data_IF_748434772817
#
_entry.id   IF_748434772817
#
_cell.length_a   1.000
_cell.length_b   1.000
_cell.length_c   1.000
_cell.angle_alpha   90.00
_cell.angle_beta   90.00
_cell.angle_gamma   90.00
#
_symmetry.space_group_name_H-M   'P 1'
#
loop_
_entity.id
_entity.type
_entity.pdbx_description
1 polymer ?
#
# COMPACT_ATOMS: atom_id res chain seq x y z
N UNK A 1 3.39 15.89 -15.03
CA UNK A 1 2.12 14.67 -14.96
C UNK A 1 0.82 15.33 -14.74
N UNK A 2 -0.26 15.09 -15.59
CA UNK A 2 -1.38 15.59 -15.77
C UNK A 2 -2.15 14.59 -14.49
N UNK A 3 -1.68 15.33 -13.32
CA UNK A 3 -2.81 15.14 -12.34
C UNK A 3 -1.68 13.62 -11.45
N UNK A 4 -2.12 13.03 -10.33
CA UNK A 4 -1.37 12.46 -9.44
C UNK A 4 -2.02 10.85 -9.93
N UNK A 5 -3.00 10.89 -10.53
CA UNK A 5 -2.86 9.37 -11.60
C UNK A 5 -2.39 8.87 -12.50
N UNK A 6 -1.88 9.89 -13.16
CA UNK A 6 -0.55 9.72 -14.12
C UNK A 6 0.39 9.42 -13.81
N UNK A 7 0.75 10.02 -12.38
CA UNK A 7 1.97 9.86 -12.10
C UNK A 7 2.37 7.98 -11.22
N UNK A 8 0.96 7.74 -10.75
CA UNK A 8 0.99 6.91 -10.22
C UNK A 8 0.95 5.43 -10.93
N UNK A 9 0.19 5.34 -11.56
CA UNK A 9 0.74 4.37 -13.11
C UNK A 9 2.12 4.39 -13.51
N UNK A 10 2.83 5.25 -14.04
CA UNK A 10 4.17 5.62 -14.25
C UNK A 10 4.97 5.56 -13.17
N UNK A 11 4.52 5.42 -11.65
CA UNK A 11 5.51 5.04 -10.96
C UNK A 11 5.27 3.50 -10.78
N UNK A 12 4.10 2.73 -10.73
CA UNK A 12 4.19 1.35 -10.67
C UNK A 12 4.59 0.86 -11.98
N UNK A 13 4.77 1.51 -13.28
CA UNK A 13 5.67 0.94 -14.17
C UNK A 13 6.75 0.73 -14.71
N UNK A 14 7.13 2.09 -13.31
CA UNK A 14 8.90 2.01 -13.65
C UNK A 14 9.80 1.17 -12.50
N UNK A 15 9.00 1.34 -11.85
CA UNK A 15 9.02 0.30 -10.34
C UNK A 15 8.92 -1.48 -10.31
N UNK A 16 7.81 -2.26 -11.01
CA UNK A 16 7.25 -3.53 -10.55
C UNK A 16 8.06 -4.19 -12.02
N UNK A 17 8.82 -5.40 -12.01
CA UNK A 17 9.11 -6.57 -13.20
C UNK A 17 7.59 -7.73 -12.91
N UNK A 18 7.15 -8.53 -13.94
CA UNK A 18 6.35 -9.48 -13.68
C UNK A 18 6.27 -10.48 -12.34
N UNK A 19 5.35 -10.52 -11.66
CA UNK A 19 5.60 -11.53 -10.57
C UNK A 19 6.18 -10.86 -9.36
N UNK A 20 6.27 -9.47 -9.03
CA UNK A 20 6.23 -8.74 -8.03
C UNK A 20 5.02 -8.46 -7.13
N UNK A 21 5.02 -8.00 -6.18
CA UNK A 21 4.25 -8.07 -5.13
C UNK A 21 4.01 -6.73 -4.73
N UNK A 22 2.86 -5.94 -4.49
CA UNK A 22 2.45 -4.44 -3.99
C UNK A 22 1.69 -5.00 -2.48
N UNK A 23 1.81 -4.30 -1.45
CA UNK A 23 1.16 -4.16 -0.53
C UNK A 23 0.40 -3.32 -0.47
N UNK A 24 -0.80 -3.07 -0.81
CA UNK A 24 -2.04 -2.23 -0.70
C UNK A 24 -3.08 -2.03 0.64
N UNK A 25 -3.20 -1.14 0.76
CA UNK A 25 -4.57 -0.91 1.95
C UNK A 25 -6.01 -1.41 1.86
N UNK A 26 -6.59 -1.93 2.32
CA UNK A 26 -8.02 -2.36 2.28
C UNK A 26 -8.94 -1.43 3.62
N UNK A 27 -9.71 -0.83 3.14
CA UNK A 27 -9.94 -0.15 1.84
C UNK A 27 -9.14 0.37 1.23
N UNK A 28 -9.21 0.58 -0.27
CA UNK A 28 -8.22 1.16 -1.36
C UNK A 28 -8.58 2.28 -1.84
N UNK A 29 -7.78 3.55 -2.73
CA UNK A 29 -8.51 3.81 -3.78
C UNK A 29 -7.86 2.80 -5.24
N UNK A 30 -8.88 2.51 -5.53
CA UNK A 30 -8.61 1.45 -6.52
C UNK A 30 -7.90 1.59 -7.78
N UNK A 31 -7.37 3.06 -7.95
CA UNK A 31 -6.39 3.25 -9.45
C UNK A 31 -5.10 2.69 -8.37
N UNK A 32 -4.96 2.44 -7.29
CA UNK A 32 -3.43 1.44 -7.07
C UNK A 32 -3.42 0.19 -7.86
N UNK A 33 -4.96 -0.19 -6.90
CA UNK A 33 -4.62 -1.80 -6.73
C UNK A 33 -4.79 -1.82 -8.93
N UNK A 34 -5.42 -0.96 -9.72
CA UNK A 34 -5.97 -1.09 -11.07
C UNK A 34 -4.09 -0.96 -11.63
N UNK A 35 -3.38 0.33 -11.04
CA UNK A 35 -2.01 0.16 -11.71
C UNK A 35 -0.65 -0.65 -11.64
N UNK A 36 -1.03 -1.78 -10.38
CA UNK A 36 -0.33 -2.65 -9.95
C UNK A 36 -0.47 -3.70 -10.73
N UNK A 37 -1.73 -3.87 -11.27
CA UNK A 37 -1.73 -5.30 -12.19
C UNK A 37 -1.72 -4.48 -13.56
N UNK A 38 -1.34 -3.59 -13.54
CA UNK A 38 -1.03 -2.94 -15.18
C UNK A 38 0.40 -3.55 -15.86
N UNK A 39 1.10 -2.99 -14.74
CA UNK A 39 2.36 -3.09 -14.33
C UNK A 39 2.63 -4.64 -14.51
N UNK A 40 1.96 -5.67 -14.46
CA UNK A 40 2.49 -6.98 -14.51
C UNK A 40 2.70 -7.27 -12.88
N UNK A 41 1.93 -6.59 -11.68
CA UNK A 41 2.40 -7.13 -10.63
C UNK A 41 1.28 -7.46 -9.87
N UNK A 42 1.57 -8.26 -8.68
CA UNK A 42 0.08 -8.67 -7.92
C UNK A 42 -0.01 -7.94 -7.00
N UNK A 43 -1.25 -7.10 -6.70
CA UNK A 43 -1.75 -6.42 -5.49
C UNK A 43 -2.03 -7.17 -3.90
N UNK A 44 -1.49 -6.98 -3.06
CA UNK A 44 -2.07 -8.05 -1.98
C UNK A 44 -2.47 -6.80 -1.08
N UNK A 45 -3.64 -7.18 -0.55
CA UNK A 45 -4.31 -6.28 0.12
C UNK A 45 -4.49 -6.55 1.88
N UNK A 46 -3.25 -5.56 2.57
CA UNK A 46 -3.46 -5.36 3.99
C UNK A 46 -4.65 -4.50 4.67
N UNK A 47 -5.37 -5.20 5.87
CA UNK A 47 -6.14 -4.66 6.61
C UNK A 47 -5.79 -3.34 7.01
N UNK A 48 -7.08 -2.40 6.69
CA UNK A 48 -7.43 -0.81 8.09
C UNK A 48 -7.93 -1.62 8.80
N UNK A 49 -8.06 -1.74 10.23
CA UNK A 49 -8.65 -2.32 11.12
C UNK A 49 -10.04 -0.54 11.81
N UNK A 50 -11.46 -1.37 11.17
CA UNK A 50 -12.44 -0.52 11.17
C UNK A 50 -12.13 -0.56 12.87
N UNK A 51 -12.55 -1.17 14.09
CA UNK A 51 -12.27 -0.77 15.51
C UNK A 51 -11.34 -0.35 15.62
N UNK A 52 -10.48 -0.02 15.07
CA UNK A 52 -8.99 0.47 15.14
C UNK A 52 -8.56 1.54 14.90
N UNK A 53 -9.87 2.56 14.49
CA UNK A 53 -10.06 3.86 13.41
C UNK A 53 -9.38 3.72 11.90
N UNK A 54 -9.40 2.54 11.55
CA UNK A 54 -8.86 2.61 10.22
C UNK A 54 -7.46 2.03 10.11
N UNK A 55 -6.61 2.07 11.16
CA UNK A 55 -4.93 1.99 11.19
C UNK A 55 -5.00 0.42 10.80
N UNK A 56 -3.73 0.98 9.61
CA UNK A 56 -3.38 -0.30 9.01
C UNK A 56 -2.99 -1.27 10.40
N UNK A 57 -3.05 -2.77 9.83
CA UNK A 57 -2.98 -3.73 11.15
C UNK A 57 -1.32 -4.08 10.70
N UNK A 58 -0.30 -3.99 11.71
CA UNK A 58 1.09 -4.19 11.24
C UNK A 58 0.97 -5.78 11.26
N UNK A 59 0.60 -6.53 11.99
CA UNK A 59 0.25 -8.11 11.80
C UNK A 59 -0.18 -8.83 10.74
N UNK A 60 -1.02 -8.02 10.34
CA UNK A 60 -1.42 -8.99 8.97
C UNK A 60 -0.50 -8.33 7.85
N UNK A 61 -0.34 -7.10 8.03
CA UNK A 61 0.70 -6.52 7.27
C UNK A 61 2.25 -7.77 6.88
N UNK A 62 2.92 -7.76 8.05
CA UNK A 62 3.72 -8.28 8.01
C UNK A 62 3.47 -10.02 7.52
N UNK A 63 2.44 -10.91 8.10
CA UNK A 63 1.86 -12.10 7.33
C UNK A 63 1.89 -11.89 6.26
N UNK A 64 1.65 -11.09 5.27
CA UNK A 64 1.75 -10.46 3.61
C UNK A 64 3.35 -10.64 2.94
N UNK A 65 4.20 -10.21 3.82
CA UNK A 65 5.29 -10.13 3.13
C UNK A 65 6.12 -11.38 2.87
N UNK A 66 6.36 -11.62 1.53
CA UNK A 66 6.88 -12.39 0.88
C UNK A 66 8.10 -11.93 -0.05
N UNK A 67 8.90 -12.48 0.00
CA UNK A 67 9.93 -12.80 -1.11
C UNK A 67 9.86 -11.86 -2.34
N UNK A 68 8.52 -12.03 -2.90
CA UNK A 68 8.21 -11.31 -3.92
C UNK A 68 7.81 -10.06 -4.00
N UNK A 69 7.36 -9.54 -2.41
CA UNK A 69 7.23 -7.90 -2.18
C UNK A 69 7.93 -7.40 -2.01
N UNK A 70 8.12 -6.06 -3.01
CA UNK A 70 8.65 -4.94 -3.54
C UNK A 70 8.25 -3.54 -2.85
N UNK A 71 6.58 -3.43 -2.81
CA UNK A 71 6.78 -2.25 -1.94
C UNK A 71 5.35 -2.50 -1.26
N UNK A 72 5.07 -1.42 -0.73
CA UNK A 72 4.01 -0.64 0.37
C UNK A 72 3.71 0.15 -0.01
N UNK A 73 1.96 0.38 -0.27
CA UNK A 73 1.52 1.65 -0.82
C UNK A 73 0.67 2.67 0.76
N UNK A 74 1.18 3.58 1.12
CA UNK A 74 0.00 4.26 2.19
C UNK A 74 -0.54 5.06 1.72
N UNK A 75 -1.01 5.67 1.76
CA UNK A 75 -2.92 6.70 1.65
C UNK A 75 -2.95 7.24 3.46
N UNK A 76 -2.59 8.40 3.22
CA UNK A 76 -2.58 9.26 4.76
C UNK A 76 -2.79 10.69 3.94
N UNK A 77 -3.97 11.54 4.07
CA UNK A 77 -4.90 10.74 4.84
C UNK A 77 -5.72 9.83 3.73
N UNK A 78 -5.98 8.69 4.53
CA UNK A 78 -6.39 7.52 3.95
C UNK A 78 -7.83 8.15 3.04
N UNK A 79 -7.82 7.94 1.77
CA UNK A 79 -9.34 7.59 1.05
C UNK A 79 -9.87 6.16 0.61
N UNK A 80 -10.99 5.76 1.32
CA UNK A 80 -12.15 6.08 1.38
C UNK A 80 -12.33 6.62 2.90
N UNK A 81 -11.48 6.07 3.82
CA UNK A 81 -11.77 6.03 5.18
C UNK A 81 -11.90 6.99 6.12
N UNK A 82 -10.68 8.21 5.54
CA UNK A 82 -10.55 9.35 5.91
C UNK A 82 -9.79 9.39 7.52
N UNK A 83 -9.27 8.72 7.53
CA UNK A 83 -7.65 7.97 8.59
C UNK A 83 -6.95 8.83 8.55
N UNK A 84 -6.33 9.50 9.75
CA UNK A 84 -5.00 9.98 9.76
C UNK A 84 -4.04 9.18 10.54
N UNK A 85 -2.82 8.66 9.71
CA UNK A 85 -1.88 7.57 10.27
C UNK A 85 -1.28 8.31 11.27
N UNK A 86 -1.10 8.29 12.95
CA UNK A 86 -0.10 8.70 14.26
C UNK A 86 1.27 8.78 13.11
N UNK A 87 1.81 9.41 13.31
CA UNK A 87 3.80 9.67 12.94
C UNK A 87 4.24 8.79 14.08
N UNK A 88 3.99 8.35 15.20
CA UNK A 88 4.68 7.86 16.51
C UNK A 88 4.78 6.38 16.37
N UNK A 89 3.38 5.43 15.89
CA UNK A 89 3.38 4.30 16.40
C UNK A 89 3.51 3.40 15.13
N UNK A 90 2.01 4.00 14.04
CA UNK A 90 2.17 2.80 12.75
C UNK A 90 3.23 3.38 11.83
N UNK A 91 3.56 4.31 11.57
CA UNK A 91 4.31 4.97 10.64
C UNK A 91 6.11 4.24 10.72
N UNK A 92 6.18 4.51 11.94
CA UNK A 92 7.58 3.99 12.57
C UNK A 92 7.58 2.81 12.76
N UNK A 93 6.70 1.97 12.82
CA UNK A 93 6.80 0.29 12.91
C UNK A 93 6.94 0.23 11.41
N UNK A 94 5.98 0.81 10.32
CA UNK A 94 6.25 0.21 9.10
C UNK A 94 7.82 0.31 8.56
N UNK A 95 8.45 1.63 8.58
CA UNK A 95 9.67 2.14 7.89
C UNK A 95 10.61 0.92 9.12
N UNK A 96 10.76 0.67 10.26
CA UNK A 96 11.95 0.23 10.96
C UNK A 96 11.81 -1.12 10.75
N UNK A 97 11.14 -1.78 10.34
CA UNK A 97 11.19 -3.19 10.04
C UNK A 97 11.93 -4.01 9.06
N UNK A 98 12.87 -2.97 7.97
CA UNK A 98 13.43 -3.08 6.91
C UNK A 98 14.84 -3.75 7.53
N UNK A 99 15.02 -4.62 8.91
CA UNK A 99 16.19 -4.83 9.35
C UNK A 99 16.36 -6.49 9.27
#
# INVERSE_FOLDING_TARGET
GNGVSELIVMAMQGLLDTGDEVLIPMPDYPLWTASVSLAGGTAVHYLCDEQAGWFPDIDDIRSKITSNTKAIVLINPNHPTGALYSKETSMNEMVNDSN
#
